data_IF_963412065606
#
_entry.id   IF_963412065606
#
_cell.length_a   1.000
_cell.length_b   1.000
_cell.length_c   1.000
_cell.angle_alpha   90.00
_cell.angle_beta   90.00
_cell.angle_gamma   90.00
#
_symmetry.space_group_name_H-M   'P 1'
#
loop_
_entity.id
_entity.type
_entity.pdbx_description
1 polymer ?
#
# COMPACT_ATOMS: atom_id res chain seq x y z
N UNK A 1 1.88 28.82 12.64
CA UNK A 1 0.79 28.34 14.06
C UNK A 1 1.64 27.29 14.40
N UNK A 2 2.16 27.31 15.99
CA UNK A 2 2.91 25.66 16.90
C UNK A 2 1.72 24.65 16.76
N UNK A 3 1.98 23.29 16.25
CA UNK A 3 1.62 22.01 16.23
C UNK A 3 1.16 21.94 17.60
N UNK A 4 -0.02 21.47 17.87
CA UNK A 4 -1.06 21.55 18.97
C UNK A 4 -1.12 20.07 19.23
N UNK A 5 -0.74 19.22 19.97
CA UNK A 5 -0.89 17.63 20.30
C UNK A 5 -2.13 18.27 21.23
N UNK A 6 -2.94 16.66 20.10
CA UNK A 6 -4.10 16.51 20.60
C UNK A 6 -4.27 15.21 21.37
N UNK A 7 -3.61 14.17 21.05
CA UNK A 7 -3.70 13.08 21.46
C UNK A 7 -2.25 12.19 21.88
N UNK A 8 -2.06 11.21 22.56
CA UNK A 8 -0.77 10.39 22.59
C UNK A 8 -1.47 9.09 22.90
N UNK A 9 -1.45 7.87 22.10
CA UNK A 9 -1.68 6.85 22.31
C UNK A 9 -0.04 6.13 22.44
N UNK A 10 0.20 5.55 24.12
CA UNK A 10 1.19 4.37 24.58
C UNK A 10 0.82 2.92 23.66
N UNK A 11 1.81 1.78 23.73
CA UNK A 11 1.37 0.63 23.27
C UNK A 11 0.65 0.21 24.67
N UNK A 12 1.38 0.67 26.06
CA UNK A 12 0.39 -0.01 26.90
C UNK A 12 -1.42 0.30 27.04
N UNK A 13 -1.60 1.49 26.50
CA UNK A 13 -2.81 1.98 26.36
C UNK A 13 -4.02 1.27 25.71
N UNK A 14 -3.11 0.42 24.25
CA UNK A 14 -3.92 -0.69 23.81
C UNK A 14 -4.28 -1.52 24.48
N UNK A 15 -3.73 -1.91 25.35
CA UNK A 15 -4.68 -3.02 26.03
C UNK A 15 -5.71 -2.86 26.72
N UNK A 16 -6.09 -1.48 27.12
CA UNK A 16 -7.69 -0.70 27.74
C UNK A 16 -8.51 -0.53 26.67
N UNK A 17 -8.08 -0.54 25.35
CA UNK A 17 -9.07 -0.24 24.38
C UNK A 17 -10.03 -0.91 23.62
N UNK A 18 -10.92 -0.67 23.87
CA UNK A 18 -12.33 -1.51 23.47
C UNK A 18 -11.96 -1.85 21.89
N UNK A 19 -11.85 -2.94 21.58
CA UNK A 19 -11.55 -4.29 20.89
C UNK A 19 -12.89 -4.64 19.73
N UNK A 20 -12.59 -4.60 18.18
CA UNK A 20 -13.82 -5.47 18.18
C UNK A 20 -13.67 -7.12 18.22
N UNK A 21 -14.53 -7.97 18.74
CA UNK A 21 -14.13 -8.98 18.83
C UNK A 21 -13.88 -10.11 18.08
N UNK A 22 -13.70 -9.74 16.76
CA UNK A 22 -12.69 -10.28 15.66
C UNK A 22 -12.11 -9.52 14.78
N UNK A 23 -11.39 -9.10 14.19
CA UNK A 23 -10.61 -8.59 12.97
C UNK A 23 -9.85 -9.30 12.18
N UNK A 24 -11.19 -9.78 11.07
CA UNK A 24 -10.37 -10.20 9.92
C UNK A 24 -11.09 -9.97 8.64
N UNK A 25 -10.15 -10.03 7.94
CA UNK A 25 -10.30 -9.30 6.51
C UNK A 25 -11.07 -10.14 5.56
N UNK A 26 -12.41 -9.47 5.27
CA UNK A 26 -13.35 -10.20 4.33
C UNK A 26 -13.29 -9.13 3.19
N UNK A 27 -14.87 -9.62 2.26
CA UNK A 27 -14.79 -8.86 0.91
C UNK A 27 -13.77 -8.07 0.11
N UNK A 28 -12.95 -9.14 0.25
CA UNK A 28 -11.74 -8.29 -0.70
C UNK A 28 -12.38 -8.49 -2.05
N UNK A 29 -12.11 -7.39 -2.74
CA UNK A 29 -12.43 -7.22 -4.02
C UNK A 29 -11.27 -6.20 -4.70
N UNK A 30 -10.70 -6.34 -5.73
CA UNK A 30 -9.49 -5.49 -6.83
C UNK A 30 -10.51 -3.94 -7.26
N UNK A 31 -10.33 -3.23 -6.97
CA UNK A 31 -10.85 -1.93 -7.80
C UNK A 31 -9.98 -1.93 -8.98
N UNK A 32 -9.01 -1.58 -8.89
CA UNK A 32 -7.90 -0.82 -9.65
C UNK A 32 -6.66 -1.11 -9.87
N UNK A 33 -5.85 -0.19 -10.62
CA UNK A 33 -4.69 -0.46 -10.98
C UNK A 33 -3.70 0.48 -11.71
N UNK A 34 -2.39 0.69 -11.48
CA UNK A 34 -2.29 1.68 -12.53
C UNK A 34 -0.21 1.51 -12.55
N UNK A 35 0.11 2.20 -13.85
CA UNK A 35 1.65 2.33 -13.50
C UNK A 35 2.05 3.33 -13.83
N UNK A 36 3.21 3.75 -12.78
CA UNK A 36 3.98 4.65 -13.28
C UNK A 36 4.61 4.65 -14.50
N UNK A 37 5.31 5.55 -15.31
CA UNK A 37 6.15 5.43 -16.34
C UNK A 37 6.69 6.53 -16.37
N UNK A 38 8.19 6.66 -17.06
CA UNK A 38 9.22 7.66 -17.38
C UNK A 38 8.68 8.78 -18.34
N UNK A 39 8.64 9.90 -18.07
CA UNK A 39 7.55 10.58 -18.93
C UNK A 39 8.37 12.11 -18.14
N UNK A 40 8.32 13.54 -18.78
CA UNK A 40 8.53 14.33 -18.53
C UNK A 40 8.30 15.17 -17.63
N UNK A 41 6.64 14.96 -17.46
CA UNK A 41 5.79 15.01 -15.87
C UNK A 41 5.32 13.89 -15.77
N UNK A 42 4.73 13.97 -14.35
CA UNK A 42 4.31 13.02 -13.51
C UNK A 42 3.05 12.02 -14.44
N UNK A 43 3.25 10.81 -14.80
CA UNK A 43 2.13 10.37 -16.08
C UNK A 43 2.05 8.94 -15.36
N UNK A 44 1.03 8.53 -15.19
CA UNK A 44 0.38 6.99 -15.09
C UNK A 44 0.08 6.44 -16.15
N UNK A 45 -0.63 5.46 -15.98
CA UNK A 45 -1.00 4.31 -17.21
C UNK A 45 -1.98 4.13 -16.48
N UNK A 46 -4.03 4.05 -16.99
CA UNK A 46 -4.56 2.97 -15.88
C UNK A 46 -5.65 2.75 -17.26
N UNK A 47 -5.95 1.15 -16.96
CA UNK A 47 -5.48 0.52 -15.68
C UNK A 47 -4.00 0.43 -15.83
N UNK A 48 -3.31 -0.44 -15.20
CA UNK A 48 -2.13 -0.95 -14.66
C UNK A 48 -1.62 -2.25 -15.20
N UNK A 49 -0.78 -2.84 -15.50
CA UNK A 49 -0.52 -4.01 -16.15
C UNK A 49 0.84 -4.40 -14.83
N UNK A 50 1.21 -5.37 -14.09
CA UNK A 50 2.54 -5.89 -13.71
C UNK A 50 3.48 -6.29 -14.34
N UNK A 51 4.43 -6.46 -14.41
CA UNK A 51 5.39 -7.40 -15.51
C UNK A 51 5.17 -8.29 -15.51
N UNK A 52 5.06 -9.39 -16.79
CA UNK A 52 5.19 -10.61 -16.54
C UNK A 52 6.79 -11.34 -15.62
N UNK A 53 6.29 -12.34 -15.15
CA UNK A 53 7.60 -13.53 -15.07
C UNK A 53 7.95 -14.14 -16.27
N UNK A 54 9.31 -13.95 -16.40
CA UNK A 54 9.45 -14.11 -17.61
C UNK A 54 11.53 -14.53 -17.23
N UNK A 55 11.52 -15.84 -16.92
CA UNK A 55 12.99 -16.14 -16.20
C UNK A 55 13.92 -16.24 -17.62
N UNK A 56 15.26 -15.97 -17.91
CA UNK A 56 16.29 -16.32 -18.57
C UNK A 56 16.03 -17.90 -18.39
N UNK A 57 16.74 -17.94 -19.93
CA UNK A 57 16.94 -19.66 -20.08
C UNK A 57 17.57 -20.65 -19.06
N UNK A 58 18.60 -19.78 -19.04
CA UNK A 58 19.60 -20.84 -17.48
C UNK A 58 20.40 -19.71 -17.20
N UNK A 59 21.58 -20.08 -16.12
CA UNK A 59 21.57 -19.69 -14.76
C UNK A 59 22.20 -18.19 -15.08
N UNK A 60 22.18 -17.02 -14.45
CA UNK A 60 22.20 -15.93 -14.47
C UNK A 60 22.82 -15.55 -13.45
N UNK A 61 24.36 -15.14 -13.46
CA UNK A 61 24.65 -14.08 -12.00
C UNK A 61 24.24 -12.13 -12.15
N UNK A 62 23.63 -12.20 -11.05
CA UNK A 62 22.56 -11.20 -11.80
C UNK A 62 23.44 -9.64 -10.94
N UNK A 63 23.55 -8.49 -11.15
CA UNK A 63 24.86 -7.17 -11.16
C UNK A 63 23.85 -6.83 -9.21
N UNK A 64 24.80 -6.28 -8.51
CA UNK A 64 24.41 -5.54 -7.67
C UNK A 64 23.19 -4.52 -7.89
N UNK A 65 22.36 -4.55 -7.10
CA UNK A 65 21.45 -2.98 -7.35
C UNK A 65 22.27 -1.70 -7.15
N UNK A 66 22.34 -1.11 -8.46
CA UNK A 66 22.57 0.30 -8.45
C UNK A 66 21.52 1.28 -9.01
N UNK A 67 21.95 2.79 -8.88
CA UNK A 67 21.46 3.72 -8.89
C UNK A 67 20.19 4.09 -8.14
N UNK A 68 19.15 4.98 -8.51
CA UNK A 68 18.31 5.80 -8.20
C UNK A 68 16.88 4.62 -7.68
N UNK A 69 16.62 4.33 -6.40
CA UNK A 69 15.84 3.83 -5.66
C UNK A 69 14.40 4.27 -5.06
N UNK A 70 13.13 4.60 -5.18
CA UNK A 70 12.13 4.97 -4.92
C UNK A 70 11.82 4.19 -3.44
N UNK A 71 11.92 4.93 -1.88
CA UNK A 71 11.35 4.27 -1.25
C UNK A 71 9.90 4.87 -1.11
N UNK A 72 9.16 5.70 -2.17
CA UNK A 72 8.07 6.18 -1.78
C UNK A 72 7.76 6.32 -3.31
N UNK A 73 7.83 5.86 -4.39
CA UNK A 73 7.38 5.91 -5.48
C UNK A 73 6.44 7.19 -5.77
N UNK A 74 5.51 7.08 -5.09
CA UNK A 74 4.47 8.10 -5.41
C UNK A 74 4.35 9.54 -5.02
N UNK A 75 5.68 9.74 -3.94
CA UNK A 75 5.81 10.74 -3.23
C UNK A 75 6.77 11.28 -3.93
N UNK A 76 7.76 10.87 -4.78
CA UNK A 76 8.80 11.25 -5.20
C UNK A 76 8.71 11.50 -6.53
N UNK A 77 7.37 11.14 -7.02
CA UNK A 77 6.96 11.48 -8.55
C UNK A 77 5.75 12.70 -8.18
N UNK A 78 4.95 12.64 -6.75
CA UNK A 78 3.99 13.46 -6.98
C UNK A 78 3.70 14.13 -5.45
N UNK A 79 4.88 14.40 -4.96
CA UNK A 79 4.92 14.67 -3.57
C UNK A 79 4.10 15.55 -2.91
N UNK A 80 2.97 16.43 -3.66
CA UNK A 80 2.08 17.18 -3.28
C UNK A 80 0.75 16.48 -2.77
N UNK A 81 0.65 15.45 -3.60
CA UNK A 81 -0.79 14.57 -3.42
C UNK A 81 -0.39 13.22 -3.72
N UNK A 82 0.47 12.55 -2.80
CA UNK A 82 1.13 11.25 -3.45
C UNK A 82 -0.25 10.07 -3.02
N UNK A 83 -1.69 10.08 -2.78
CA UNK A 83 -2.52 9.40 -3.01
C UNK A 83 -3.25 9.79 -4.17
N UNK A 84 -3.01 10.68 -4.67
CA UNK A 84 -4.06 11.36 -6.13
C UNK A 84 -3.74 10.25 -7.20
N UNK A 85 -2.79 9.43 -7.30
CA UNK A 85 -2.99 8.49 -8.45
C UNK A 85 -4.08 7.45 -7.98
N UNK A 86 -3.96 7.35 -7.41
CA UNK A 86 -5.35 6.14 -6.81
C UNK A 86 -6.47 6.64 -7.17
N UNK A 87 -7.21 7.76 -6.79
CA UNK A 87 -8.28 8.27 -6.73
C UNK A 87 -8.23 8.43 -8.41
N UNK A 88 -7.24 8.97 -9.09
CA UNK A 88 -7.18 9.02 -10.25
C UNK A 88 -7.86 7.92 -11.00
N UNK A 89 -7.07 6.62 -10.71
CA UNK A 89 -7.10 5.67 -11.41
C UNK A 89 -8.46 4.66 -11.01
N UNK A 90 -9.16 5.42 -9.99
CA UNK A 90 -9.99 4.44 -9.25
C UNK A 90 -11.32 5.18 -10.63
N UNK A 91 -11.07 6.32 -10.06
CA UNK A 91 -12.09 7.59 -11.67
C UNK A 91 -12.47 6.74 -12.47
N UNK A 92 -11.18 6.61 -13.07
CA UNK A 92 -11.04 6.51 -14.81
C UNK A 92 -11.63 4.69 -14.82
N UNK A 93 -11.34 3.66 -14.25
CA UNK A 93 -11.92 2.21 -14.31
C UNK A 93 -13.29 1.90 -13.69
N UNK A 94 -13.32 2.73 -12.32
CA UNK A 94 -14.65 2.26 -11.67
C UNK A 94 -15.30 3.62 -11.48
N UNK A 95 -16.45 4.53 -12.14
CA UNK A 95 -16.32 5.77 -12.26
C UNK A 95 -18.03 5.66 -11.34
N UNK A 96 -18.67 4.79 -10.97
CA UNK A 96 -19.57 4.51 -10.03
C UNK A 96 -19.68 3.71 -8.70
N UNK A 97 -18.00 3.75 -8.51
CA UNK A 97 -17.53 3.14 -7.21
C UNK A 97 -17.84 4.63 -5.73
N UNK A 98 -18.85 4.15 -4.85
CA UNK A 98 -19.27 4.84 -4.26
C UNK A 98 -18.19 5.19 -3.07
N UNK A 99 -16.81 6.18 -2.92
CA UNK A 99 -15.63 6.09 -2.09
C UNK A 99 -16.60 6.61 -0.55
N UNK A 100 -17.88 7.20 -0.74
CA UNK A 100 -18.59 8.00 0.48
C UNK A 100 -18.58 6.54 1.50
N UNK A 101 -18.72 5.55 0.73
CA UNK A 101 -18.67 4.01 2.06
C UNK A 101 -17.77 3.50 2.83
N UNK A 102 -16.50 4.43 2.21
CA UNK A 102 -15.25 4.10 2.69
C UNK A 102 -14.77 4.91 3.97
N UNK A 103 -14.23 3.87 4.79
CA UNK A 103 -14.21 4.79 6.37
C UNK A 103 -12.46 4.94 6.07
N UNK A 104 -11.57 4.38 5.40
CA UNK A 104 -10.10 4.01 5.40
C UNK A 104 -9.47 4.41 4.05
N UNK A 105 -8.73 5.04 3.63
CA UNK A 105 -8.10 4.84 2.21
C UNK A 105 -6.43 4.94 2.53
N UNK A 106 -6.16 4.22 2.28
CA UNK A 106 -4.37 4.25 2.60
C UNK A 106 -3.31 3.47 1.73
N UNK A 107 -2.04 3.40 1.97
CA UNK A 107 -1.20 2.55 1.36
C UNK A 107 -1.05 1.01 2.32
N UNK A 108 -0.29 -0.06 2.13
CA UNK A 108 0.04 -1.11 2.87
C UNK A 108 1.06 -1.10 3.85
N UNK A 109 2.05 0.45 3.64
CA UNK A 109 2.90 0.64 4.46
C UNK A 109 2.72 1.48 5.18
N UNK A 110 1.65 1.74 5.81
CA UNK A 110 1.25 2.65 6.68
C UNK A 110 0.24 1.58 7.87
N UNK A 111 -0.22 0.40 7.14
CA UNK A 111 -0.88 -0.55 7.72
C UNK A 111 0.47 -1.28 8.58
N UNK A 112 1.43 -1.59 7.51
CA UNK A 112 2.87 -2.32 7.97
C UNK A 112 3.27 -1.26 9.80
N UNK A 113 3.49 0.00 9.39
CA UNK A 113 3.69 0.83 10.05
C UNK A 113 3.23 0.48 11.62
N UNK A 114 1.46 0.92 11.20
CA UNK A 114 0.94 0.94 12.52
C UNK A 114 0.75 -0.90 13.56
N UNK A 115 1.07 -1.99 12.03
CA UNK A 115 0.94 -2.75 12.84
C UNK A 115 2.14 -3.17 13.74
N UNK A 116 3.37 -2.50 13.55
CA UNK A 116 5.03 -2.52 13.89
C UNK A 116 4.65 -2.06 15.60
N UNK A 117 4.23 -0.53 15.00
CA UNK A 117 3.87 0.01 16.74
C UNK A 117 3.11 -1.13 17.71
N UNK A 118 2.02 -2.14 17.04
CA UNK A 118 1.94 -3.12 18.24
C UNK A 118 2.65 -3.89 18.41
N UNK A 119 3.14 -4.47 17.35
CA UNK A 119 4.00 -5.74 17.63
C UNK A 119 5.38 -5.39 16.85
N UNK A 120 5.96 -5.08 18.04
CA UNK A 120 7.75 -4.84 17.32
C UNK A 120 8.46 -6.41 17.09
N UNK A 121 7.89 -7.44 17.15
CA UNK A 121 9.10 -8.61 16.95
C UNK A 121 8.34 -8.96 15.47
N UNK A 122 7.27 -8.19 14.78
CA UNK A 122 7.10 -8.37 13.37
C UNK A 122 7.83 -7.42 12.18
N UNK A 123 8.72 -6.84 12.59
CA UNK A 123 9.44 -5.77 12.02
C UNK A 123 11.10 -6.61 12.25
N UNK A 124 11.64 -6.98 11.09
CA UNK A 124 12.70 -7.49 11.09
C UNK A 124 13.60 -6.48 11.01
N UNK A 125 13.47 -5.40 10.67
CA UNK A 125 14.69 -4.35 10.80
C UNK A 125 14.82 -3.90 11.58
N UNK A 126 13.80 -3.94 13.53
CA UNK A 126 13.91 -2.98 14.31
C UNK A 126 12.86 -1.83 14.19
N UNK A 127 12.41 -1.53 14.83
CA UNK A 127 11.30 -0.16 15.50
C UNK A 127 12.19 0.93 14.85
N UNK A 128 11.17 1.58 13.48
CA UNK A 128 11.57 3.04 13.05
C UNK A 128 10.50 4.10 13.62
N UNK A 129 11.34 4.88 13.87
CA UNK A 129 10.35 6.14 13.79
C UNK A 129 9.87 6.90 12.27
N UNK A 130 8.32 6.72 12.25
CA UNK A 130 7.64 7.13 11.18
C UNK A 130 6.68 8.26 10.97
N UNK A 131 6.08 8.66 10.37
CA UNK A 131 4.75 9.64 10.32
C UNK A 131 3.74 9.70 9.74
N UNK A 132 2.77 9.54 9.75
CA UNK A 132 1.20 9.49 8.66
C UNK A 132 0.75 10.73 8.49
N UNK A 133 0.42 11.05 7.23
CA UNK A 133 -0.28 12.68 7.33
C UNK A 133 -1.50 12.23 7.41
N UNK A 134 -2.68 12.95 8.33
CA UNK A 134 -4.24 12.08 7.82
C UNK A 134 -5.20 13.31 7.21
N UNK A 135 -5.67 13.14 6.33
CA UNK A 135 -6.81 13.95 6.36
C UNK A 135 -8.41 13.43 6.05
N UNK A 136 -9.17 14.23 7.20
CA UNK A 136 -10.22 13.58 6.42
C UNK A 136 -11.34 14.12 5.95
N UNK A 137 -12.13 13.58 4.60
CA UNK A 137 -12.71 14.18 3.64
C UNK A 137 -14.37 13.78 4.37
N UNK A 138 -14.93 14.16 4.41
CA UNK A 138 -17.24 13.96 4.89
C UNK A 138 -16.06 12.77 6.40
N UNK A 139 -16.80 11.74 5.63
CA UNK A 139 -16.66 10.50 6.77
C UNK A 139 -15.48 9.65 6.59
N UNK A 140 -14.49 9.63 5.41
CA UNK A 140 -13.17 9.26 5.03
C UNK A 140 -11.97 9.80 5.35
N UNK A 141 -11.20 8.91 6.72
CA UNK A 141 -9.97 9.50 6.88
C UNK A 141 -9.20 8.49 5.20
N UNK A 142 -7.93 9.85 4.84
CA UNK A 142 -6.74 9.36 3.85
C UNK A 142 -5.84 9.63 5.05
N UNK A 143 -5.09 8.43 4.75
CA UNK A 143 -3.60 8.19 5.31
C UNK A 143 -2.80 8.43 4.37
N UNK A 144 -2.18 8.81 4.44
CA UNK A 144 -0.80 9.25 3.75
C UNK A 144 0.72 9.13 4.48
N UNK A 145 1.32 8.25 3.59
CA UNK A 145 2.74 8.03 4.57
C UNK A 145 3.01 9.24 4.18
N UNK A 146 4.05 9.45 5.00
CA UNK A 146 5.04 10.48 5.19
C UNK A 146 6.36 9.88 5.39
N UNK A 147 7.58 10.16 4.51
CA UNK A 147 9.02 9.64 4.41
C UNK A 147 9.81 10.98 4.28
N UNK A 148 10.95 11.04 5.52
CA UNK A 148 11.76 11.85 5.47
C UNK A 148 12.77 11.74 3.95
N UNK A 149 12.98 10.64 3.67
CA UNK A 149 13.53 10.49 2.48
C UNK A 149 12.56 9.50 1.29
N UNK A 150 12.39 10.07 -0.05
CA UNK A 150 11.65 9.62 -1.00
C UNK A 150 12.05 8.22 -1.81
N UNK A 151 13.07 8.88 -2.31
CA UNK A 151 14.56 8.28 -3.14
C UNK A 151 15.75 8.30 -2.18
N UNK A 152 16.54 7.00 -2.51
CA UNK A 152 17.78 6.57 -2.24
C UNK A 152 18.62 6.28 -3.42
N UNK A 153 19.95 6.96 -3.62
CA UNK A 153 20.69 6.71 -4.89
C UNK A 153 21.70 5.58 -4.43
N UNK A 154 21.96 3.99 -4.56
CA UNK A 154 23.07 3.75 -4.47
C UNK A 154 24.42 3.59 -5.54
N UNK A 155 25.48 3.64 -4.63
CA UNK A 155 26.63 4.03 -5.03
C UNK A 155 27.36 3.25 -5.66
N UNK A 156 28.32 2.79 -6.40
CA UNK A 156 29.70 1.93 -7.10
C UNK A 156 29.86 0.84 -6.16
N UNK A 157 30.14 1.08 -4.64
CA UNK A 157 30.92 0.55 -4.23
C UNK A 157 29.73 0.06 -2.96
N UNK A 158 28.39 0.75 -2.85
CA UNK A 158 27.51 0.19 -1.85
C UNK A 158 26.77 -1.11 -2.06
N UNK A 159 26.41 -2.29 -1.10
CA UNK A 159 25.89 -2.96 -1.29
C UNK A 159 24.31 -2.84 -0.45
N UNK A 160 23.40 -2.96 -0.86
CA UNK A 160 21.92 -3.23 -0.54
C UNK A 160 21.28 -4.60 -0.80
N UNK A 161 21.31 -4.90 -2.05
CA UNK A 161 20.85 -6.69 -2.30
C UNK A 161 21.36 -7.01 -3.99
N UNK A 162 19.74 -7.46 -4.23
CA UNK A 162 20.20 -7.98 -5.55
C UNK A 162 19.08 -8.28 -5.78
N UNK A 163 17.60 -7.69 -5.29
CA UNK A 163 16.34 -7.83 -5.32
C UNK A 163 15.57 -6.73 -6.95
N UNK A 164 16.31 -6.07 -6.86
CA UNK A 164 15.80 -5.11 -8.18
C UNK A 164 16.04 -5.47 -9.63
N UNK A 165 17.59 -5.57 -9.78
CA UNK A 165 18.07 -6.10 -10.40
C UNK A 165 17.69 -8.02 -11.10
N UNK A 166 17.34 -8.57 -9.80
CA UNK A 166 16.73 -9.86 -10.17
C UNK A 166 15.29 -9.65 -10.74
N UNK A 167 13.95 -8.72 -10.12
CA UNK A 167 13.10 -8.14 -10.88
C UNK A 167 13.79 -7.60 -12.45
N UNK A 168 14.16 -6.98 -12.52
CA UNK A 168 14.54 -6.36 -13.98
C UNK A 168 14.90 -7.73 -14.96
N UNK A 169 15.78 -8.68 -14.15
CA UNK A 169 16.49 -9.93 -15.24
C UNK A 169 15.00 -10.82 -14.98
N UNK A 170 14.18 -10.91 -14.13
CA UNK A 170 13.33 -12.31 -14.11
C UNK A 170 12.01 -11.64 -14.66
N UNK A 171 11.60 -10.75 -15.08
CA UNK A 171 10.08 -10.15 -15.14
C UNK A 171 10.41 -8.98 -16.59
N UNK A 172 8.99 -9.44 -17.59
CA UNK A 172 8.96 -8.09 -18.69
C UNK A 172 7.95 -7.84 -18.53
N UNK A 173 7.79 -5.99 -18.78
CA UNK A 173 7.36 -4.72 -18.24
C UNK A 173 6.36 -5.46 -19.71
N UNK A 174 5.06 -4.86 -19.27
CA UNK A 174 3.93 -5.18 -20.40
C UNK A 174 3.32 -3.69 -20.86
N UNK A 175 3.93 -2.74 -20.10
CA UNK A 175 4.15 -1.35 -20.44
C UNK A 175 5.28 -0.77 -20.58
N UNK A 176 5.71 -0.09 -21.79
CA UNK A 176 6.27 0.60 -21.94
C UNK A 176 7.02 1.68 -21.22
N UNK A 177 7.95 1.81 -20.63
CA UNK A 177 8.54 2.71 -19.97
C UNK A 177 8.22 2.86 -18.32
N UNK A 178 7.21 1.43 -18.39
CA UNK A 178 6.93 1.28 -16.42
C UNK A 178 7.54 1.22 -15.49
N UNK A 179 7.61 1.95 -14.44
CA UNK A 179 8.72 2.12 -13.22
C UNK A 179 7.98 1.62 -12.16
N UNK A 180 6.57 0.80 -12.09
CA UNK A 180 6.21 0.47 -10.61
C UNK A 180 4.74 -0.07 -11.35
N UNK A 181 4.22 -0.38 -10.51
CA UNK A 181 2.59 -1.24 -10.77
C UNK A 181 2.22 -0.94 -9.28
N UNK A 182 1.29 -0.27 -9.32
CA UNK A 182 -0.04 -0.22 -8.32
C UNK A 182 -1.29 -1.10 -8.26
N UNK A 183 -1.64 -2.19 -7.80
CA UNK A 183 -3.23 -2.12 -7.15
C UNK A 183 -3.90 -1.54 -6.23
N UNK A 184 -5.24 -1.21 -6.40
CA UNK A 184 -6.38 -1.20 -5.64
C UNK A 184 -7.01 -1.69 -5.19
N UNK A 185 -6.88 -2.29 -3.73
CA UNK A 185 -8.28 -3.13 -3.39
C UNK A 185 -8.99 -2.36 -2.53
N UNK A 186 -9.83 -2.97 -2.23
CA UNK A 186 -11.00 -2.54 -1.13
C UNK A 186 -11.15 -3.87 -0.46
N UNK A 187 -11.26 -3.80 1.13
CA UNK A 187 -12.13 -5.50 1.69
C UNK A 187 -12.03 -4.42 3.11
N UNK A 188 -13.16 -5.36 4.00
CA UNK A 188 -13.25 -5.06 5.38
C UNK A 188 -12.38 -5.43 6.37
N UNK A 189 -12.59 -4.82 7.44
CA UNK A 189 -11.41 -5.03 8.90
C UNK A 189 -11.68 -4.56 10.05
N UNK A 190 -12.16 -5.56 10.97
CA UNK A 190 -12.30 -4.61 12.15
C UNK A 190 -13.81 -3.67 12.46
N UNK A 191 -14.41 -3.94 11.06
CA UNK A 191 -16.11 -2.67 11.39
C UNK A 191 -15.12 -1.54 10.39
N UNK A 192 -14.32 -1.34 9.92
CA UNK A 192 -14.29 -0.40 9.06
C UNK A 192 -13.86 -0.77 7.36
N UNK A 193 -14.35 -0.36 6.46
CA UNK A 193 -14.64 -0.82 4.79
C UNK A 193 -12.99 0.36 4.47
N UNK A 194 -12.26 -0.96 3.70
CA UNK A 194 -11.20 -0.09 3.49
C UNK A 194 -10.53 0.03 2.21
N UNK A 195 -10.08 0.70 1.68
CA UNK A 195 -9.26 0.87 0.20
C UNK A 195 -7.92 0.81 0.27
N UNK A 196 -7.27 0.29 -0.16
CA UNK A 196 -5.75 -0.26 0.00
C UNK A 196 -5.03 -0.25 -1.08
N UNK A 197 -4.00 0.70 -1.17
CA UNK A 197 -2.71 0.81 -2.51
C UNK A 197 -2.07 -0.04 -2.18
N UNK A 198 -1.29 -1.14 -2.67
CA UNK A 198 -0.15 -1.81 -2.69
C UNK A 198 0.22 -1.78 -3.79
N UNK A 199 1.90 -2.02 -4.22
CA UNK A 199 3.16 -2.28 -5.31
C UNK A 199 3.12 -3.73 -5.10
N UNK A 200 3.02 -3.87 -6.91
CA UNK A 200 3.10 -5.71 -7.10
C UNK A 200 4.16 -5.73 -8.02
N UNK A 201 4.90 -6.61 -7.93
CA UNK A 201 6.25 -6.54 -8.58
C UNK A 201 6.06 -7.31 -9.92
N UNK A 202 5.47 -8.43 -10.35
CA UNK A 202 5.15 -9.15 -11.79
C UNK A 202 4.04 -9.93 -11.12
N UNK A 203 3.90 -10.84 -11.96
CA UNK A 203 2.51 -11.91 -12.00
C UNK A 203 2.77 -13.05 -12.75
N UNK A 204 2.53 -13.96 -12.54
CA UNK A 204 2.75 -15.91 -13.50
C UNK A 204 1.99 -15.72 -14.04
N UNK A 205 2.33 -16.30 -15.78
CA UNK A 205 0.55 -16.12 -16.98
C UNK A 205 -0.08 -17.97 -16.98
N UNK A 206 -0.38 -17.85 -15.92
CA UNK A 206 -1.45 -19.26 -16.03
C UNK A 206 -1.82 -19.97 -17.60
N UNK A 207 -2.09 -19.49 -18.33
CA UNK A 207 -2.59 -19.90 -19.67
C UNK A 207 -1.61 -20.36 -20.66
N UNK A 208 -0.43 -19.93 -20.32
CA UNK A 208 1.03 -20.89 -20.62
C UNK A 208 1.05 -22.07 -20.53
N UNK A 209 0.77 -23.03 -20.65
CA UNK A 209 1.23 -24.23 -20.25
C UNK A 209 2.35 -24.65 -19.65
N UNK A 210 2.48 -24.39 -18.22
CA UNK A 210 3.84 -25.06 -17.55
C UNK A 210 3.88 -26.46 -18.06
N UNK A 211 5.24 -26.65 -18.70
CA UNK A 211 5.49 -28.32 -18.85
C UNK A 211 5.44 -29.25 -17.44
N UNK A 212 4.40 -30.15 -17.39
CA UNK A 212 4.49 -30.94 -16.41
C UNK A 212 5.75 -31.26 -15.48
N UNK A 213 6.23 -31.77 -14.53
CA UNK A 213 7.12 -32.03 -13.62
C UNK A 213 7.39 -33.53 -13.93
N UNK A 214 6.60 -33.97 -14.81
CA UNK A 214 7.15 -35.63 -15.14
C UNK A 214 8.00 -35.87 -15.93
N UNK A 215 9.52 -35.05 -15.86
CA UNK A 215 10.76 -35.51 -16.51
C UNK A 215 11.77 -35.97 -14.92
N UNK A 216 11.56 -36.62 -14.27
CA UNK A 216 12.67 -37.41 -13.91
C UNK A 216 14.05 -38.02 -14.61
N UNK A 217 14.50 -36.96 -14.83
CA UNK A 217 15.93 -37.02 -15.15
C UNK A 217 16.72 -37.12 -13.75
N UNK A 218 17.87 -38.20 -14.15
CA UNK A 218 19.28 -38.06 -12.31
C UNK A 218 19.10 -37.04 -12.13
N UNK A 219 19.12 -37.78 -10.81
CA UNK A 219 19.72 -36.53 -9.63
C UNK A 219 21.25 -36.22 -9.64
N UNK A 220 21.60 -35.37 -10.47
CA UNK A 220 23.19 -34.90 -10.08
C UNK A 220 23.06 -33.50 -9.36
N UNK A 221 23.68 -33.94 -8.16
CA UNK A 221 23.83 -32.97 -7.45
C UNK A 221 24.79 -31.93 -7.73
N UNK A 222 24.33 -30.98 -8.85
CA UNK A 222 24.57 -30.02 -9.18
C UNK A 222 23.97 -28.62 -8.50
N UNK A 223 24.77 -27.71 -7.97
CA UNK A 223 24.32 -26.29 -7.79
C UNK A 223 24.39 -25.44 -8.95
N UNK A 224 22.62 -25.80 -9.39
CA UNK A 224 22.46 -24.84 -10.97
C UNK A 224 21.77 -23.93 -10.28
N UNK A 225 22.75 -23.03 -10.37
CA UNK A 225 22.54 -21.40 -10.01
C UNK A 225 21.31 -20.85 -10.79
N UNK A 226 20.11 -21.92 -11.37
CA UNK A 226 18.95 -21.13 -11.93
C UNK A 226 17.56 -21.62 -11.17
N UNK A 227 17.12 -19.99 -10.71
CA UNK A 227 15.72 -19.99 -9.96
C UNK A 227 14.82 -21.34 -10.95
N UNK A 228 14.10 -22.31 -10.35
CA UNK A 228 13.19 -23.11 -10.71
C UNK A 228 11.95 -21.90 -11.22
N UNK A 229 11.16 -22.94 -11.46
CA UNK A 229 9.65 -22.36 -12.06
C UNK A 229 9.17 -22.56 -10.74
N UNK A 230 7.98 -20.55 -11.09
CA UNK A 230 7.52 -20.47 -9.58
C UNK A 230 6.41 -21.42 -9.70
N UNK A 231 6.10 -22.02 -8.66
CA UNK A 231 4.83 -23.12 -8.29
C UNK A 231 3.68 -21.95 -7.73
N UNK A 232 2.58 -22.08 -8.23
CA UNK A 232 1.93 -21.15 -8.14
C UNK A 232 0.62 -22.19 -7.03
N UNK A 233 0.42 -21.68 -5.89
CA UNK A 233 -0.15 -22.23 -4.74
C UNK A 233 -1.28 -21.72 -4.28
N UNK A 234 -2.59 -22.32 -3.89
CA UNK A 234 -3.31 -21.62 -3.06
C UNK A 234 -3.05 -21.55 -1.35
N UNK A 235 -2.86 -20.56 -1.08
CA UNK A 235 -2.46 -19.85 0.02
C UNK A 235 -3.57 -19.91 1.21
N UNK A 236 -4.82 -19.71 0.86
CA UNK A 236 -5.87 -19.05 1.48
C UNK A 236 -5.65 -19.79 2.94
N UNK A 237 -6.05 -20.75 2.84
CA UNK A 237 -5.66 -21.90 4.16
C UNK A 237 -4.78 -21.45 5.59
N UNK A 238 -3.31 -20.90 4.62
CA UNK A 238 -2.02 -20.49 5.43
C UNK A 238 -2.34 -19.43 5.78
N UNK A 239 -3.23 -18.38 4.87
CA UNK A 239 -3.36 -17.03 5.31
C UNK A 239 -4.50 -16.58 6.67
N UNK A 240 -5.42 -17.33 6.81
CA UNK A 240 -6.06 -17.85 7.27
C UNK A 240 -6.12 -18.43 9.03
N UNK A 241 -5.07 -19.59 8.54
CA UNK A 241 -4.81 -19.99 10.18
C UNK A 241 -3.19 -18.93 10.44
N UNK A 242 -2.91 -18.42 9.92
CA UNK A 242 -2.20 -16.71 10.53
C UNK A 242 -3.13 -15.68 11.27
N UNK A 243 -3.81 -15.48 10.50
CA UNK A 243 -4.96 -14.33 10.98
C UNK A 243 -5.96 -15.16 12.24
N UNK A 244 -6.03 -16.26 11.77
CA UNK A 244 -7.01 -16.38 13.48
C UNK A 244 -5.34 -16.67 14.68
N UNK A 245 -4.04 -17.19 14.47
CA UNK A 245 -3.29 -17.02 15.44
C UNK A 245 -2.62 -15.61 15.84
N UNK A 246 -3.08 -14.73 14.89
CA UNK A 246 -2.60 -13.26 15.00
C UNK A 246 -3.87 -12.78 15.72
N UNK A 247 -4.93 -13.03 15.99
CA UNK A 247 -6.22 -12.06 16.77
C UNK A 247 -6.22 -10.98 17.71
N UNK A 248 -4.85 -11.33 18.45
CA UNK A 248 -5.14 -10.37 19.56
C UNK A 248 -4.26 -8.56 18.69
N UNK A 249 -3.36 -9.00 18.05
CA UNK A 249 -2.47 -8.00 17.19
C UNK A 249 -3.52 -7.31 16.06
N UNK A 250 -4.53 -7.89 15.29
CA UNK A 250 -5.18 -7.32 14.31
C UNK A 250 -6.46 -6.64 14.75
N UNK A 251 -7.08 -7.17 16.63
CA UNK A 251 -8.19 -6.73 17.00
C UNK A 251 -7.26 -4.76 17.62
N UNK A 252 -6.34 -5.19 18.06
CA UNK A 252 -5.80 -3.97 18.53
C UNK A 252 -5.58 -3.17 17.32
N UNK A 253 -4.79 -3.39 16.15
CA UNK A 253 -4.72 -3.01 14.54
C UNK A 253 -5.96 -1.95 14.71
N UNK A 254 -7.35 -2.95 14.34
CA UNK A 254 -8.64 -2.08 14.19
C UNK A 254 -8.66 -1.16 15.32
N UNK A 255 -8.81 -1.47 16.14
CA UNK A 255 -9.19 -0.35 17.26
C UNK A 255 -8.17 0.58 17.46
N UNK A 256 -6.92 0.50 17.26
CA UNK A 256 -6.28 1.58 17.24
C UNK A 256 -6.12 2.79 15.87
N UNK A 257 -6.83 2.30 14.60
CA UNK A 257 -7.20 2.46 13.31
C UNK A 257 -8.24 3.54 13.67
N UNK A 258 -9.03 2.91 14.40
CA UNK A 258 -10.74 3.48 14.75
C UNK A 258 -10.38 4.67 15.57
N UNK A 259 -9.48 4.89 16.72
CA UNK A 259 -9.21 5.54 17.34
C UNK A 259 -8.35 6.95 17.07
N UNK A 260 -7.45 6.32 16.25
CA UNK A 260 -6.55 7.24 15.01
C UNK A 260 -7.96 8.55 14.39
N UNK A 261 -8.52 7.42 14.20
CA UNK A 261 -9.67 8.20 13.20
C UNK A 261 -10.83 9.51 13.91
N UNK A 262 -10.97 8.58 14.77
CA UNK A 262 -11.90 9.69 15.81
C UNK A 262 -10.82 11.15 16.25
N UNK A 263 -10.05 10.08 17.02
CA UNK A 263 -9.19 12.12 17.28
C UNK A 263 -9.47 12.74 16.30
N UNK A 264 -8.85 12.28 14.64
CA UNK A 264 -8.52 13.57 14.05
C UNK A 264 -10.00 13.96 13.46
N UNK A 265 -10.77 13.42 13.17
CA UNK A 265 -12.45 14.08 13.22
C UNK A 265 -12.80 14.78 13.98
N UNK A 266 -11.97 14.72 15.20
CA UNK A 266 -12.52 15.22 16.53
C UNK A 266 -11.96 16.77 16.45
N UNK A 267 -10.33 16.73 15.71
CA UNK A 267 -10.09 17.77 15.87
C UNK A 267 -9.98 19.00 14.62
N UNK A 268 -10.59 18.68 13.87
CA UNK A 268 -11.12 19.23 12.19
C UNK A 268 -11.00 18.71 11.05
N UNK A 269 -10.39 17.13 10.75
CA UNK A 269 -10.02 16.67 9.93
C UNK A 269 -8.93 16.58 9.61
N UNK A 270 -7.93 17.11 10.30
CA UNK A 270 -6.63 17.24 9.95
C UNK A 270 -5.31 17.21 10.90
N UNK A 271 -4.61 15.93 10.49
CA UNK A 271 -3.59 15.71 11.81
C UNK A 271 -2.26 15.16 11.28
N UNK A 272 -1.39 15.14 11.77
CA UNK A 272 -0.21 14.50 11.89
C UNK A 272 -0.11 13.49 12.63
N UNK A 273 0.40 11.99 12.33
CA UNK A 273 0.50 10.63 13.41
C UNK A 273 2.54 10.90 13.23
N UNK A 274 2.89 10.66 14.02
CA UNK A 274 4.02 10.50 14.57
C UNK A 274 4.18 8.82 15.68
N UNK A 275 5.23 8.23 15.55
CA UNK A 275 5.82 6.95 16.12
C UNK A 275 7.03 7.43 16.80
N UNK A 276 6.98 8.05 18.11
CA UNK A 276 7.90 8.44 19.13
C UNK A 276 8.55 7.16 19.77
N UNK A 277 9.68 6.60 18.98
CA UNK A 277 10.28 5.36 19.57
C UNK A 277 10.83 5.40 21.22
N UNK A 278 11.54 6.75 21.56
CA UNK A 278 12.09 7.00 22.78
C UNK A 278 10.65 6.86 23.96
N UNK A 279 9.34 7.67 23.48
CA UNK A 279 8.34 7.46 24.36
C UNK A 279 7.79 6.22 24.49
N UNK A 280 7.86 5.11 23.67
CA UNK A 280 7.24 4.10 22.89
C UNK A 280 5.59 4.41 22.63
N UNK A 281 5.24 5.82 21.81
CA UNK A 281 3.99 6.34 21.51
C UNK A 281 3.85 6.45 20.56
N UNK A 282 2.43 6.90 20.04
CA UNK A 282 1.99 7.76 18.67
C UNK A 282 1.14 9.18 19.24
N UNK A 283 2.34 10.41 18.56
CA UNK A 283 1.64 11.51 19.36
C UNK A 283 1.17 11.76 17.91
N UNK A 284 -0.14 12.71 18.09
CA UNK A 284 -1.01 13.01 17.13
C UNK A 284 -1.32 14.63 17.55
N UNK A 285 -0.99 15.19 16.15
CA UNK A 285 -1.03 16.67 16.29
C UNK A 285 -1.90 17.27 15.37
N UNK A 286 -2.67 18.38 15.76
CA UNK A 286 -3.52 18.99 14.98
C UNK A 286 -2.74 19.80 14.10
N UNK A 287 -2.72 20.35 12.99
CA UNK A 287 -2.16 20.51 12.12
C UNK A 287 -3.15 21.43 10.90
N UNK A 288 -2.56 22.61 10.65
CA UNK A 288 -3.30 23.53 9.31
C UNK A 288 -2.76 23.39 7.88
N UNK A 289 -3.03 22.67 7.73
CA UNK A 289 -2.44 22.00 6.16
C UNK A 289 -2.89 22.18 4.92
N UNK A 290 -2.29 21.90 3.41
CA UNK A 290 -2.98 22.03 2.58
C UNK A 290 -3.76 20.86 2.20
N UNK A 291 -4.76 21.04 1.75
CA UNK A 291 -5.55 19.82 1.03
C UNK A 291 -4.23 18.70 0.20
N UNK A 292 -4.61 17.54 0.84
CA UNK A 292 -3.84 16.05 0.14
C UNK A 292 -4.26 15.88 -1.29
N UNK A 293 -5.13 16.05 -1.56
CA UNK A 293 -5.95 15.81 -2.95
C UNK A 293 -6.16 17.22 -3.77
N UNK A 294 -5.50 17.59 -4.94
CA UNK A 294 -6.40 18.58 -5.88
C UNK A 294 -7.84 18.51 -5.77
N UNK A 295 -8.63 20.11 -5.50
CA UNK A 295 -9.72 20.54 -5.10
C UNK A 295 -10.79 19.62 -6.39
N UNK A 296 -10.32 18.93 -7.36
CA UNK A 296 -11.25 18.82 -8.24
C UNK A 296 -11.73 17.22 -8.27
N UNK A 297 -10.61 16.06 -7.13
CA UNK A 297 -10.83 14.93 -6.49
C UNK A 297 -11.72 15.04 -5.28
N UNK A 298 -12.23 16.23 -4.36
CA UNK A 298 -12.80 16.19 -3.62
C UNK A 298 -14.80 15.90 -3.73
N UNK A 299 -14.69 16.37 -5.00
CA UNK A 299 -16.25 16.43 -5.35
C UNK A 299 -16.80 14.92 -5.15
N UNK A 300 -15.70 14.09 -5.31
CA UNK A 300 -16.30 12.47 -5.13
C UNK A 300 -16.94 12.11 -4.23
N UNK A 301 -16.71 12.78 -3.11
CA UNK A 301 -17.41 12.67 -1.44
C UNK A 301 -18.61 13.64 -1.71
N UNK A 302 -19.27 14.68 -2.71
CA UNK A 302 -20.57 15.24 -2.86
C UNK A 302 -21.34 14.64 -3.18
N UNK A 303 -22.48 14.71 -2.20
CA UNK A 303 -23.56 13.88 -3.19
C UNK A 303 -23.94 13.89 -4.78
N UNK A 304 -24.33 12.74 -5.25
CA UNK A 304 -24.93 12.68 -6.44
C UNK A 304 -26.36 12.96 -6.58
N UNK A 305 -26.83 13.82 -6.05
CA UNK A 305 -28.11 14.39 -5.97
C UNK A 305 -28.72 15.31 -7.49
N UNK A 306 -29.34 14.75 -8.55
CA UNK A 306 -29.38 15.56 -9.58
C UNK A 306 -29.23 15.27 -10.53
N UNK A 307 -28.85 14.34 -11.61
CA UNK A 307 -28.45 14.37 -12.71
C UNK A 307 -29.64 13.30 -13.55
N UNK A 308 -30.98 13.27 -12.92
CA UNK A 308 -31.95 13.30 -13.57
C UNK A 308 -32.55 14.58 -13.19
N UNK A 309 -32.86 15.53 -14.39
CA UNK A 309 -33.83 16.56 -14.61
C UNK A 309 -33.29 17.41 -15.14
N UNK A 310 -32.64 17.51 -16.51
CA UNK A 310 -32.44 18.40 -17.35
C UNK A 310 -32.22 17.99 -19.09
N UNK A 311 -33.40 17.08 -19.25
CA UNK A 311 -33.72 16.54 -20.41
C UNK A 311 -35.34 16.49 -20.91
N UNK A 312 -36.03 17.81 -20.61
CA UNK A 312 -36.82 18.54 -20.62
C UNK A 312 -36.95 19.71 -21.56
N UNK A 313 -37.20 19.90 -22.83
CA UNK A 313 -37.12 21.66 -23.01
C UNK A 313 -35.61 22.08 -23.25
N UNK A 314 -35.01 22.64 -24.57
CA UNK A 314 -36.13 23.05 -25.76
C UNK A 314 -35.56 22.49 -27.10
#
# INVERSE_FOLDING_TARGET
MTPTTIAQISRLELQDLSTPLVATITDVKQLSSYNWIEAPLPTIVVPGTPPLWSPPSGPRQLKKDSGLIYIAQNAARHPDSPLEPLFRALCITNPSFDIRSIDVVTDRNNIRKLLSFINPSMTRNGLETFTINIEVAKDTAIFCRDETTTQEFIGPHEFKGYGREFEKVYTTRQIGASTGHHRIITYRFGGLNFVVRHETDGYVNTDTRIPSPDAKGPESDSLSSTFPVPEVEDVAADIKTWEEGNQRDLRKLAALISKIVDVVKGCGGNAIVKYDILGDKLVIWKVDRKKMLPNDLYSIWDDRAGSEASSIMV
#
